data_IF_412619143995
#
_entry.id   IF_412619143995
#
_cell.length_a   1.000
_cell.length_b   1.000
_cell.length_c   1.000
_cell.angle_alpha   90.00
_cell.angle_beta   90.00
_cell.angle_gamma   90.00
#
_symmetry.space_group_name_H-M   'P 1'
#
loop_
_entity.id
_entity.type
_entity.pdbx_description
1 polymer ?
#
# COMPACT_ATOMS: atom_id res chain seq x y z
N UNK A 1 25.99 -8.05 2.84
CA UNK A 1 27.04 -7.15 3.61
C UNK A 1 27.95 -6.08 3.27
N UNK A 2 27.40 -5.07 3.90
CA UNK A 2 28.29 -4.39 3.19
C UNK A 2 30.34 -3.93 3.99
N UNK A 3 30.88 -3.69 3.26
CA UNK A 3 32.19 -3.32 3.62
C UNK A 3 32.34 -1.78 4.54
N UNK A 4 32.48 -1.77 5.97
CA UNK A 4 32.57 -0.66 5.76
C UNK A 4 33.50 0.37 5.63
N UNK A 5 34.94 -0.30 4.71
CA UNK A 5 35.76 0.81 4.34
C UNK A 5 34.53 1.58 3.83
N UNK A 6 34.22 1.00 1.88
CA UNK A 6 33.42 1.73 1.11
C UNK A 6 32.78 2.83 1.51
N UNK A 7 31.84 1.97 2.74
CA UNK A 7 30.64 3.01 3.72
C UNK A 7 31.14 4.79 4.11
N UNK A 8 32.47 4.45 4.54
CA UNK A 8 33.55 5.77 5.52
C UNK A 8 33.79 6.63 4.41
N UNK A 9 34.43 6.07 3.36
CA UNK A 9 35.02 6.71 1.92
C UNK A 9 33.92 7.67 1.25
N UNK A 10 32.85 6.92 1.22
CA UNK A 10 31.48 7.51 0.70
C UNK A 10 30.57 8.90 1.82
N UNK A 11 31.48 8.62 2.79
CA UNK A 11 30.77 9.46 4.04
C UNK A 11 29.88 9.31 4.89
N UNK A 12 29.08 7.89 4.49
CA UNK A 12 28.12 7.15 5.45
C UNK A 12 28.11 7.21 6.25
N UNK A 13 27.69 7.51 7.69
CA UNK A 13 27.17 7.10 8.73
C UNK A 13 26.78 6.16 9.09
N UNK A 14 27.85 5.31 10.01
CA UNK A 14 27.19 3.81 10.36
C UNK A 14 26.86 4.16 11.87
N UNK A 15 25.86 3.38 12.06
CA UNK A 15 25.51 3.83 14.01
C UNK A 15 25.36 2.27 14.58
N UNK A 16 26.47 1.74 15.46
CA UNK A 16 27.24 0.24 15.37
C UNK A 16 26.89 0.15 17.30
N UNK A 17 26.43 -0.77 17.37
CA UNK A 17 25.85 -0.42 19.11
C UNK A 17 25.78 -2.18 19.47
N UNK A 18 25.86 -2.69 20.76
CA UNK A 18 25.39 -4.11 20.78
C UNK A 18 23.57 -4.00 21.76
N UNK A 19 23.08 -4.93 21.29
CA UNK A 19 21.41 -4.95 21.82
C UNK A 19 21.77 -6.13 22.37
N UNK A 20 21.69 -5.89 24.03
CA UNK A 20 21.54 -7.06 25.15
C UNK A 20 20.27 -7.70 25.25
N UNK A 21 20.21 -9.23 25.82
CA UNK A 21 19.13 -9.33 26.47
C UNK A 21 18.16 -8.56 27.09
N UNK A 22 16.67 -8.80 26.65
CA UNK A 22 15.73 -7.25 27.10
C UNK A 22 15.85 -6.43 26.82
N UNK A 23 16.54 -5.74 25.57
CA UNK A 23 16.92 -4.07 25.15
C UNK A 23 15.76 -4.65 23.67
N UNK A 24 15.06 -3.76 23.46
CA UNK A 24 13.88 -3.07 22.34
C UNK A 24 14.94 -2.36 21.39
N UNK A 25 15.08 -2.60 20.29
CA UNK A 25 15.57 -1.69 19.11
C UNK A 25 14.19 -1.32 18.22
N UNK A 26 14.38 0.02 18.34
CA UNK A 26 13.45 0.65 17.41
C UNK A 26 13.94 1.39 15.95
N UNK A 27 13.66 0.38 14.83
CA UNK A 27 14.27 0.55 13.74
C UNK A 27 13.46 1.27 12.91
N UNK A 28 13.92 3.03 12.38
CA UNK A 28 12.87 4.18 12.16
C UNK A 28 12.68 3.76 10.36
N UNK A 29 11.28 4.50 10.24
CA UNK A 29 11.24 4.13 8.96
C UNK A 29 12.23 4.17 7.69
N UNK A 30 12.66 3.63 6.86
CA UNK A 30 13.28 3.61 5.44
C UNK A 30 15.05 3.64 6.29
N UNK A 31 15.02 3.16 7.19
CA UNK A 31 16.50 2.64 8.04
C UNK A 31 17.21 1.84 7.25
N UNK A 32 18.18 1.72 6.45
CA UNK A 32 18.87 0.36 6.01
C UNK A 32 19.66 -0.24 7.53
N UNK A 33 19.44 -1.06 7.37
CA UNK A 33 20.12 -2.44 8.90
C UNK A 33 20.63 -3.66 8.45
N UNK A 34 21.19 -3.94 9.22
CA UNK A 34 22.12 -5.42 8.83
C UNK A 34 22.47 -5.78 10.41
N UNK A 35 22.43 -7.30 10.67
CA UNK A 35 22.34 -7.69 11.87
C UNK A 35 23.26 -9.04 12.07
N UNK A 36 23.80 -9.15 13.35
CA UNK A 36 24.60 -10.51 13.45
C UNK A 36 24.37 -10.91 15.01
N UNK A 37 24.29 -11.96 14.81
CA UNK A 37 24.88 -12.56 16.45
C UNK A 37 25.98 -12.64 16.77
N UNK A 38 26.41 -12.25 18.16
CA UNK A 38 27.80 -12.50 18.55
C UNK A 38 27.70 -13.41 19.56
N UNK A 39 26.72 -13.93 20.09
CA UNK A 39 26.64 -15.54 21.21
C UNK A 39 25.00 -16.14 20.54
N UNK A 40 24.73 -16.98 21.49
CA UNK A 40 23.34 -17.51 21.24
C UNK A 40 22.12 -17.03 21.79
N UNK A 41 21.24 -16.86 21.04
CA UNK A 41 20.45 -15.87 21.44
C UNK A 41 19.50 -16.21 20.08
N UNK A 42 17.67 -15.66 20.79
CA UNK A 42 16.61 -15.02 20.44
C UNK A 42 16.37 -14.33 20.23
N UNK A 43 15.35 -14.24 18.60
CA UNK A 43 14.86 -12.62 18.51
C UNK A 43 13.77 -12.90 18.28
N UNK A 44 12.90 -12.22 18.60
CA UNK A 44 11.21 -11.94 17.80
C UNK A 44 11.29 -10.46 17.07
N UNK A 45 10.83 -10.38 16.12
CA UNK A 45 10.32 -9.09 15.33
C UNK A 45 9.25 -9.00 14.83
N UNK A 46 9.03 -7.73 14.47
CA UNK A 46 7.83 -7.19 13.78
C UNK A 46 7.80 -6.36 13.25
N UNK A 47 6.82 -5.86 12.07
CA UNK A 47 6.34 -4.40 11.75
C UNK A 47 5.59 -3.38 12.39
N UNK A 48 5.56 -1.73 12.48
CA UNK A 48 4.70 -1.20 13.07
C UNK A 48 4.71 0.14 11.81
N UNK A 49 3.44 0.34 11.58
CA UNK A 49 3.55 1.78 10.74
C UNK A 49 2.39 3.01 11.75
N UNK A 50 3.18 3.86 12.05
CA UNK A 50 3.31 4.82 13.07
C UNK A 50 2.62 6.36 12.14
N UNK A 51 1.33 6.17 12.06
CA UNK A 51 0.23 7.17 11.18
C UNK A 51 0.96 8.67 11.48
N UNK A 52 2.33 8.75 10.68
CA UNK A 52 2.82 10.07 10.55
C UNK A 52 3.26 10.02 8.82
N UNK A 53 3.53 11.59 8.93
CA UNK A 53 3.50 11.97 7.27
C UNK A 53 4.96 11.15 7.01
N UNK A 54 5.74 11.14 7.43
CA UNK A 54 7.03 10.57 6.95
C UNK A 54 7.00 9.14 6.86
N UNK A 55 5.94 7.58 7.34
CA UNK A 55 5.87 6.49 7.61
C UNK A 55 5.26 6.65 6.04
N UNK A 56 3.99 7.52 5.99
CA UNK A 56 3.04 7.31 5.04
C UNK A 56 3.98 7.70 3.62
N UNK A 57 5.06 8.28 3.62
CA UNK A 57 5.38 8.86 2.33
C UNK A 57 6.39 8.15 1.97
N UNK A 58 7.15 7.49 2.52
CA UNK A 58 8.15 6.35 2.69
C UNK A 58 8.01 5.13 2.13
N UNK A 59 6.59 4.77 2.75
CA UNK A 59 5.52 3.93 2.10
C UNK A 59 5.07 3.77 0.83
N UNK A 60 4.90 5.09 0.19
CA UNK A 60 4.13 5.55 -0.69
C UNK A 60 5.65 5.14 -1.86
N UNK A 61 6.73 5.88 -1.43
CA UNK A 61 7.62 6.16 -2.18
C UNK A 61 8.34 4.57 -2.68
N UNK A 62 8.54 4.22 -1.73
CA UNK A 62 9.03 2.25 -1.71
C UNK A 62 8.01 1.47 -3.03
N UNK A 63 6.65 1.87 -2.27
CA UNK A 63 5.61 1.07 -3.28
C UNK A 63 5.69 1.57 -4.83
N UNK A 64 6.33 2.52 -4.93
CA UNK A 64 5.78 3.29 -6.41
C UNK A 64 7.42 2.44 -7.30
N UNK A 65 8.46 2.72 -6.61
CA UNK A 65 9.80 2.47 -6.84
C UNK A 65 9.96 1.02 -6.84
N UNK A 66 9.20 -0.22 -6.41
CA UNK A 66 8.99 -1.57 -6.57
C UNK A 66 8.16 -1.64 -7.31
N UNK A 67 6.96 -0.85 -8.01
CA UNK A 67 6.78 -1.21 -9.38
C UNK A 67 7.79 -1.19 -10.43
N UNK A 68 8.39 -0.11 -10.52
CA UNK A 68 9.51 0.62 -11.47
C UNK A 68 10.67 -0.99 -11.29
N UNK A 69 11.11 -1.36 -10.74
CA UNK A 69 11.95 -2.60 -10.24
C UNK A 69 11.55 -4.01 -10.06
N UNK A 70 9.66 -3.90 -10.85
CA UNK A 70 9.31 -5.54 -10.90
C UNK A 70 9.86 -6.56 -9.89
N UNK A 71 9.36 -5.45 -8.50
CA UNK A 71 9.36 -6.13 -6.88
C UNK A 71 8.57 -6.33 -6.26
N UNK A 72 7.73 -7.13 -5.95
CA UNK A 72 6.84 -7.32 -5.40
C UNK A 72 6.39 -6.41 -3.68
N UNK A 73 5.61 -5.29 -3.43
CA UNK A 73 4.94 -4.41 -2.30
C UNK A 73 4.54 -5.84 -1.50
N UNK A 74 5.06 -5.91 -0.48
CA UNK A 74 3.80 -7.25 0.89
C UNK A 74 3.02 -6.42 1.02
N UNK A 75 3.32 -4.95 1.49
CA UNK A 75 1.92 -3.99 1.99
C UNK A 75 1.23 -3.71 0.65
N UNK A 76 0.13 -3.90 0.25
CA UNK A 76 -0.87 -3.07 -0.34
C UNK A 76 -1.07 -1.45 -0.31
N UNK A 77 0.03 -0.69 -0.51
CA UNK A 77 -0.78 0.58 -0.01
C UNK A 77 -1.51 1.08 -0.83
N UNK A 78 -2.54 0.80 -1.85
CA UNK A 78 -3.60 1.38 -2.45
C UNK A 78 -4.56 0.78 -1.15
N UNK A 79 -4.72 -0.20 -1.14
CA UNK A 79 -5.82 -1.02 -0.13
C UNK A 79 -6.21 -0.24 1.37
N UNK A 80 -4.31 -0.28 1.95
CA UNK A 80 -4.16 0.38 3.22
C UNK A 80 -4.46 2.02 3.08
N UNK A 81 -4.58 2.06 1.94
CA UNK A 81 -4.99 3.54 1.87
C UNK A 81 -6.37 4.05 2.16
N UNK A 82 -7.14 2.94 1.32
CA UNK A 82 -8.92 3.21 1.62
C UNK A 82 -9.11 2.73 3.12
N UNK A 83 -8.27 1.66 3.36
CA UNK A 83 -8.78 1.27 4.61
C UNK A 83 -8.67 2.34 5.67
N UNK A 84 -7.53 3.26 5.75
CA UNK A 84 -7.03 4.25 6.55
C UNK A 84 -8.62 5.64 6.73
N UNK A 85 -8.83 5.72 5.36
CA UNK A 85 -9.70 6.73 4.87
C UNK A 85 -11.26 6.29 5.53
N UNK A 86 -11.22 5.02 5.78
CA UNK A 86 -12.98 4.87 6.31
C UNK A 86 -12.95 4.16 7.64
N UNK A 87 -11.36 3.84 8.24
CA UNK A 87 -11.51 3.82 9.63
C UNK A 87 -10.93 4.70 10.44
N UNK A 88 -9.77 5.64 10.16
CA UNK A 88 -9.27 6.61 10.77
C UNK A 88 -10.00 8.15 10.80
N UNK A 89 -9.56 8.58 11.77
CA UNK A 89 -9.48 10.00 12.01
C UNK A 89 -8.51 10.82 11.24
N UNK A 90 -7.53 11.39 10.95
CA UNK A 90 -6.32 11.73 10.33
C UNK A 90 -6.31 13.51 11.02
N UNK A 91 -5.86 14.06 11.65
CA UNK A 91 -5.95 15.50 12.12
C UNK A 91 -4.46 16.10 11.82
N UNK A 92 -3.87 15.17 10.96
CA UNK A 92 -2.04 16.45 10.23
C UNK A 92 -2.92 16.29 9.60
N UNK A 93 -2.66 17.82 9.11
CA UNK A 93 -2.70 18.11 7.41
C UNK A 93 -2.08 17.48 6.62
N UNK A 94 -0.89 17.44 6.94
CA UNK A 94 0.22 16.71 5.56
C UNK A 94 0.00 15.46 5.43
N UNK A 95 -0.17 14.60 6.06
CA UNK A 95 -0.87 12.93 6.20
C UNK A 95 -1.74 13.20 5.62
N UNK A 96 -3.08 13.60 5.82
CA UNK A 96 -4.72 13.66 5.47
C UNK A 96 -4.35 13.97 3.85
N UNK A 97 -3.21 15.08 3.29
CA UNK A 97 -3.20 15.64 1.79
C UNK A 97 -2.75 14.44 1.17
N UNK A 98 -1.62 13.48 1.66
CA UNK A 98 -1.15 12.49 1.13
C UNK A 98 -1.84 11.14 0.90
N UNK A 99 -2.76 11.30 1.67
CA UNK A 99 -4.17 9.83 1.10
C UNK A 99 -4.76 9.96 0.34
N UNK A 100 -5.66 11.50 0.67
CA UNK A 100 -6.54 11.85 0.17
C UNK A 100 -5.70 11.97 -1.33
N UNK A 101 -4.66 12.09 -1.62
CA UNK A 101 -4.17 12.13 -2.73
C UNK A 101 -3.86 10.81 -3.49
N UNK A 102 -3.51 9.89 -2.48
CA UNK A 102 -3.47 8.53 -3.24
C UNK A 102 -5.21 8.43 -3.22
N UNK A 103 -6.42 8.34 -2.73
CA UNK A 103 -7.30 7.88 -2.68
C UNK A 103 -7.86 8.50 -4.08
N UNK A 104 -7.89 10.45 -4.44
CA UNK A 104 -7.73 10.50 -5.55
C UNK A 104 -7.46 10.06 -6.87
N UNK A 105 -6.37 9.35 -7.13
CA UNK A 105 -5.25 8.84 -7.98
C UNK A 105 -5.92 7.54 -8.28
N UNK A 106 -6.60 7.02 -7.47
CA UNK A 106 -7.05 5.51 -7.78
C UNK A 106 -8.25 5.28 -7.62
N UNK A 107 -9.10 5.89 -7.45
CA UNK A 107 -10.35 6.20 -7.73
C UNK A 107 -10.66 6.79 -9.22
N UNK A 108 -9.77 7.99 -9.54
CA UNK A 108 -9.83 7.91 -11.14
C UNK A 108 -9.18 7.26 -11.90
N UNK A 109 -7.99 5.96 -11.36
CA UNK A 109 -7.65 4.89 -12.05
C UNK A 109 -8.46 3.57 -12.33
N UNK A 110 -10.01 3.71 -11.19
CA UNK A 110 -10.77 2.64 -11.12
C UNK A 110 -11.88 3.66 -12.31
N UNK A 111 -12.11 4.21 -12.25
CA UNK A 111 -13.09 5.33 -13.08
C UNK A 111 -12.42 4.86 -14.90
N UNK A 112 -11.18 4.83 -14.85
CA UNK A 112 -10.56 4.97 -16.32
C UNK A 112 -10.82 3.83 -16.93
N UNK A 113 -10.21 2.80 -15.89
CA UNK A 113 -10.25 1.10 -16.51
C UNK A 113 -11.85 0.79 -16.67
N UNK A 114 -12.95 1.40 -16.06
CA UNK A 114 -14.27 1.23 -16.07
C UNK A 114 -14.49 1.92 -17.95
N UNK A 115 -14.42 2.83 -18.10
CA UNK A 115 -14.46 3.24 -19.01
C UNK A 115 -13.81 2.98 -20.36
N UNK A 116 -12.51 2.55 -20.12
CA UNK A 116 -12.02 1.79 -20.99
C UNK A 116 -12.31 0.50 -21.59
N UNK A 117 -12.93 -0.46 -20.22
CA UNK A 117 -13.51 -1.33 -20.51
C UNK A 117 -14.91 -1.51 -21.43
N UNK A 118 -15.67 -0.66 -21.03
CA UNK A 118 -16.80 -0.54 -21.94
C UNK A 118 -17.16 -0.14 -23.23
N UNK A 119 -15.60 1.06 -23.23
CA UNK A 119 -15.58 1.11 -24.84
C UNK A 119 -14.79 -0.08 -25.67
N UNK A 120 -14.83 -1.62 -25.24
CA UNK A 120 -14.49 -3.17 -25.68
C UNK A 120 -16.12 -3.57 -25.88
N UNK A 121 -16.89 -2.58 -25.13
CA UNK A 121 -18.27 -3.80 -25.15
C UNK A 121 -18.33 -4.90 -23.58
N UNK A 122 -17.10 -4.72 -22.79
CA UNK A 122 -17.35 -5.65 -21.76
C UNK A 122 -17.72 -4.72 -20.24
N UNK A 123 -18.40 -5.55 -19.54
CA UNK A 123 -18.61 -5.07 -18.14
C UNK A 123 -18.32 -5.91 -16.98
N UNK A 124 -17.81 -4.89 -16.13
CA UNK A 124 -17.37 -5.66 -14.96
C UNK A 124 -18.20 -6.12 -14.09
N UNK A 125 -18.30 -7.77 -13.62
CA UNK A 125 -19.30 -8.29 -12.67
C UNK A 125 -18.91 -7.98 -11.16
N UNK A 126 -20.49 -7.20 -10.49
CA UNK A 126 -20.25 -7.22 -8.72
C UNK A 126 -19.63 -8.99 -8.47
N UNK A 127 -18.27 -8.67 -7.96
CA UNK A 127 -17.89 -9.67 -6.88
C UNK A 127 -18.00 -9.56 -5.18
N UNK A 128 -17.92 -7.83 -5.17
CA UNK A 128 -17.64 -7.64 -3.35
C UNK A 128 -16.49 -8.16 -3.01
N UNK A 129 -16.47 -7.91 -1.93
CA UNK A 129 -15.09 -8.35 -0.97
C UNK A 129 -15.75 -9.26 0.47
N UNK A 130 -14.98 -10.03 0.88
CA UNK A 130 -15.22 -10.44 1.98
C UNK A 130 -14.46 -10.56 3.29
N UNK A 131 -14.97 -10.66 4.29
CA UNK A 131 -14.44 -10.06 5.69
C UNK A 131 -13.02 -10.43 5.81
N UNK A 132 -12.16 -9.85 5.90
CA UNK A 132 -10.75 -10.38 6.18
C UNK A 132 -10.05 -11.37 4.72
N UNK A 133 -10.44 -10.85 3.65
CA UNK A 133 -10.07 -10.87 2.19
C UNK A 133 -8.89 -10.35 2.16
N UNK A 134 -7.74 -10.93 1.93
CA UNK A 134 -6.57 -10.29 0.96
C UNK A 134 -6.47 -9.58 0.01
N UNK A 135 -5.33 -8.65 -0.52
CA UNK A 135 -5.26 -7.83 -1.14
C UNK A 135 -5.03 -8.68 -2.76
N UNK A 136 -5.31 -8.46 -3.53
CA UNK A 136 -5.17 -9.31 -4.93
C UNK A 136 -3.93 -8.53 -5.57
N UNK A 137 -3.05 -9.17 -6.50
CA UNK A 137 -2.15 -8.88 -7.00
C UNK A 137 -2.04 -9.83 -8.28
N UNK A 138 -1.05 -8.96 -9.42
CA UNK A 138 -1.01 -9.60 -10.54
C UNK A 138 -0.33 -11.12 -10.59
N UNK A 139 -0.68 -11.76 -11.02
CA UNK A 139 -0.30 -13.09 -11.13
C UNK A 139 1.24 -13.14 -12.09
N UNK A 140 1.51 -11.84 -12.88
CA UNK A 140 2.46 -11.84 -14.07
C UNK A 140 3.37 -11.25 -13.35
N UNK A 141 3.24 -9.87 -12.93
CA UNK A 141 4.25 -8.52 -12.80
C UNK A 141 4.01 -8.16 -10.79
N UNK A 142 3.06 -8.99 -10.41
CA UNK A 142 3.41 -9.09 -8.98
C UNK A 142 2.44 -7.47 -8.15
N UNK A 143 1.98 -6.28 -8.72
CA UNK A 143 1.75 -5.28 -8.57
C UNK A 143 0.46 -5.49 -8.25
N UNK A 144 0.16 -4.40 -7.10
CA UNK A 144 -1.40 -4.68 -6.64
C UNK A 144 -2.37 -4.85 -7.26
N UNK A 145 -3.52 -5.25 -7.42
CA UNK A 145 -4.56 -5.18 -8.26
C UNK A 145 -5.34 -4.39 -7.58
N UNK A 146 -6.18 -3.46 -7.13
CA UNK A 146 -6.90 -2.89 -6.49
C UNK A 146 -8.29 -3.04 -7.42
N UNK A 147 -9.46 -2.69 -6.43
CA UNK A 147 -10.72 -3.10 -7.23
C UNK A 147 -11.15 -3.67 -8.19
N UNK A 148 -10.92 -3.65 -9.68
CA UNK A 148 -11.03 -4.19 -10.69
C UNK A 148 -10.14 -5.03 -11.35
N UNK A 149 -10.42 -6.59 -11.19
CA UNK A 149 -9.69 -7.74 -11.18
C UNK A 149 -10.33 -8.19 -12.72
N UNK A 150 -8.99 -8.43 -13.45
CA UNK A 150 -8.58 -9.32 -14.56
C UNK A 150 -8.77 -10.81 -14.30
N UNK A 151 -9.12 -11.59 -14.53
CA UNK A 151 -9.21 -12.96 -14.22
C UNK A 151 -9.19 -14.30 -15.20
N UNK A 152 -8.69 -14.85 -14.62
CA UNK A 152 -8.70 -16.18 -15.79
C UNK A 152 -8.43 -17.01 -15.57
N UNK A 153 -9.46 -18.30 -15.95
CA UNK A 153 -9.19 -19.49 -15.56
C UNK A 153 -8.59 -20.39 -16.48
N UNK A 154 -7.15 -20.72 -15.55
CA UNK A 154 -6.39 -22.03 -16.21
C UNK A 154 -6.03 -23.05 -14.93
N UNK A 155 -5.87 -24.02 -15.32
CA UNK A 155 -5.97 -25.41 -14.96
C UNK A 155 -6.61 -25.64 -13.73
N UNK A 156 -7.95 -24.86 -13.69
CA UNK A 156 -8.85 -25.09 -12.42
C UNK A 156 -8.89 -24.06 -11.94
N UNK A 157 -7.68 -23.25 -11.89
CA UNK A 157 -7.48 -22.27 -10.70
C UNK A 157 -8.07 -20.94 -10.99
N UNK A 158 -8.26 -19.80 -10.63
CA UNK A 158 -8.81 -18.80 -10.91
C UNK A 158 -7.45 -17.69 -10.57
N UNK A 159 -6.99 -16.72 -11.34
CA UNK A 159 -5.64 -15.98 -11.84
C UNK A 159 -5.92 -14.74 -11.88
N UNK A 160 -5.78 -13.86 -10.60
CA UNK A 160 -5.85 -12.29 -11.13
C UNK A 160 -4.69 -11.33 -11.66
N UNK A 161 -5.29 -10.60 -12.58
CA UNK A 161 -4.15 -9.90 -13.70
C UNK A 161 -4.51 -8.31 -13.73
N UNK A 162 -3.13 -7.71 -13.20
CA UNK A 162 -3.58 -6.34 -13.59
C UNK A 162 -3.82 -6.06 -15.02
N UNK A 163 -4.54 -4.91 -15.59
CA UNK A 163 -4.78 -4.14 -16.99
C UNK A 163 -4.11 -4.61 -18.41
N UNK A 164 -2.32 -3.86 -17.55
CA UNK A 164 -1.47 -3.96 -18.44
C UNK A 164 -0.91 -5.13 -18.85
N UNK A 165 -0.96 -6.41 -18.14
CA UNK A 165 -0.86 -7.84 -18.44
C UNK A 165 -1.74 -8.36 -18.70
N UNK A 166 -3.21 -8.21 -18.43
CA UNK A 166 -3.95 -9.13 -19.14
C UNK A 166 -4.29 -8.30 -20.53
N UNK A 167 -3.77 -6.93 -21.17
CA UNK A 167 -4.20 -6.50 -22.35
C UNK A 167 -2.73 -6.81 -23.24
N UNK A 168 -1.68 -7.59 -22.62
CA UNK A 168 -0.67 -7.85 -23.52
C UNK A 168 -0.83 -9.43 -23.94
N UNK A 169 -1.41 -10.03 -23.14
CA UNK A 169 -2.08 -11.50 -23.23
C UNK A 169 -3.07 -11.57 -24.11
N UNK A 170 -4.02 -10.67 -24.18
CA UNK A 170 -4.90 -10.07 -25.10
C UNK A 170 -5.77 -8.41 -25.28
N UNK A 171 -5.21 -8.15 -26.00
CA UNK A 171 -5.21 -6.65 -26.69
C UNK A 171 -7.32 -6.46 -26.26
N UNK A 172 -7.94 -6.87 -26.67
CA UNK A 172 -9.61 -7.06 -26.54
C UNK A 172 -9.79 -7.76 -25.30
N UNK A 173 -8.98 -8.05 -24.18
CA UNK A 173 -9.26 -9.30 -23.21
C UNK A 173 -10.27 -10.08 -23.07
N UNK A 174 -10.09 -10.92 -24.12
CA UNK A 174 -10.89 -12.07 -24.60
C UNK A 174 -10.23 -13.19 -23.72
N UNK A 175 -11.13 -13.67 -23.22
CA UNK A 175 -10.99 -14.65 -22.03
C UNK A 175 -10.79 -14.43 -20.60
N UNK A 176 -11.10 -12.85 -20.54
CA UNK A 176 -10.65 -12.61 -19.23
C UNK A 176 -12.20 -12.51 -18.65
N UNK A 177 -12.14 -12.52 -17.41
CA UNK A 177 -13.44 -12.18 -16.78
C UNK A 177 -13.61 -10.74 -15.73
N UNK A 178 -14.21 -9.91 -16.24
CA UNK A 178 -13.56 -8.34 -15.27
C UNK A 178 -14.62 -8.52 -14.04
N UNK A 179 -14.01 -8.51 -12.56
CA UNK A 179 -14.92 -8.04 -11.74
C UNK A 179 -14.59 -7.10 -10.69
N UNK A 180 -15.43 -6.64 -10.52
CA UNK A 180 -15.27 -5.45 -9.48
C UNK A 180 -15.35 -5.70 -7.72
N UNK A 181 -14.74 -5.20 -7.01
CA UNK A 181 -14.85 -5.40 -5.58
C UNK A 181 -15.80 -4.54 -4.52
N UNK A 182 -15.39 -3.01 -4.96
CA UNK A 182 -15.68 -1.83 -4.64
C UNK A 182 -16.95 -0.94 -5.85
N UNK A 183 -17.84 -0.41 -5.75
CA UNK A 183 -19.12 -0.21 -6.27
C UNK A 183 -18.28 1.21 -6.74
N UNK A 184 -18.17 2.36 -7.47
CA UNK A 184 -17.66 3.57 -8.16
C UNK A 184 -18.62 4.30 -6.70
N UNK A 185 -19.67 4.53 -6.49
CA UNK A 185 -20.79 5.44 -5.28
C UNK A 185 -19.82 5.04 -3.92
N UNK A 186 -19.62 3.55 -3.56
CA UNK A 186 -19.05 3.40 -2.24
C UNK A 186 -17.03 3.67 -2.37
N UNK A 187 -16.47 3.89 -3.39
CA UNK A 187 -15.49 4.38 -3.49
C UNK A 187 -15.89 6.13 -3.02
N UNK A 188 -16.38 6.87 -3.92
CA UNK A 188 -16.73 8.22 -3.77
C UNK A 188 -17.30 8.47 -3.01
N UNK A 189 -17.98 7.62 -1.96
CA UNK A 189 -18.63 8.47 -0.74
C UNK A 189 -17.66 8.10 0.47
N UNK A 190 -16.67 7.02 0.56
CA UNK A 190 -15.44 7.14 1.47
C UNK A 190 -14.53 8.11 0.74
N UNK A 191 -14.26 8.67 -0.91
CA UNK A 191 -13.51 9.53 -0.98
C UNK A 191 -13.94 11.09 0.10
N UNK A 192 -15.28 11.29 -0.28
CA UNK A 192 -16.06 12.25 0.34
C UNK A 192 -15.99 12.57 1.84
N UNK A 193 -16.73 11.44 2.18
CA UNK A 193 -16.39 11.76 3.60
C UNK A 193 -15.11 11.41 4.65
N UNK A 194 -13.97 11.13 3.64
CA UNK A 194 -12.47 11.33 4.08
C UNK A 194 -12.11 12.99 4.38
N UNK A 195 -12.28 13.27 5.53
CA UNK A 195 -12.06 14.64 5.95
C UNK A 195 -11.41 15.06 6.98
N UNK A 196 -10.30 16.01 6.96
CA UNK A 196 -9.38 16.51 7.53
C UNK A 196 -10.45 16.56 8.94
N UNK A 197 -9.59 15.78 10.16
CA UNK A 197 -10.02 16.05 11.47
C UNK A 197 -9.63 17.11 12.72
N UNK A 198 -10.42 18.72 12.61
CA UNK A 198 -10.08 19.01 13.75
C UNK A 198 -10.08 18.50 14.89
N UNK A 199 -8.54 18.81 15.50
CA UNK A 199 -8.55 18.73 17.07
C UNK A 199 -9.45 19.79 17.85
N UNK A 200 -10.65 19.54 18.25
CA UNK A 200 -11.24 21.01 19.17
C UNK A 200 -9.83 20.70 20.14
N UNK A 201 -9.51 22.33 20.38
CA UNK A 201 -8.87 22.71 21.01
C UNK A 201 -9.37 22.97 22.68
N UNK A 202 -8.99 21.55 23.07
CA UNK A 202 -9.22 21.78 24.98
C UNK A 202 -8.61 22.95 25.45
N UNK A 203 -9.79 24.16 25.34
CA UNK A 203 -9.24 25.60 26.05
C UNK A 203 -9.76 25.11 27.68
N UNK A 204 -8.71 24.85 28.27
CA UNK A 204 -8.25 24.94 30.10
C UNK A 204 -9.04 26.22 30.14
N UNK A 205 -10.28 26.32 30.82
CA UNK A 205 -11.24 27.18 31.25
C UNK A 205 -10.27 26.97 32.83
N UNK A 206 -9.11 27.48 33.07
CA UNK A 206 -8.83 27.78 34.87
C UNK A 206 -9.27 28.86 35.28
N UNK A 207 -10.48 28.73 35.20
CA UNK A 207 -11.20 29.31 36.16
C UNK A 207 -11.45 28.85 37.48
N UNK A 208 -9.91 29.15 38.70
CA UNK A 208 -10.20 29.31 39.80
C UNK A 208 -8.94 30.01 40.67
#
# INVERSE_FOLDING_TARGET
>A
WPLLEDLYEENIPVYRFIQKPGDLVWVNSGTVHWVQAIGWCNNIAWNVGPLTVRQYQLAVERYEWNKLQSVKSIVPIIHLSWNLARNVKISEPKLFEQIKYCLLRTLKQCQMTLEYIKTLGLEAKWHGRSKGEAAYYCNICEIEVFNILFVIEQEKKFHVHCLDCARKTSSTLEGFIVLNQYTMDDLMEVYDNFQLHQQKSAITASSS
#
